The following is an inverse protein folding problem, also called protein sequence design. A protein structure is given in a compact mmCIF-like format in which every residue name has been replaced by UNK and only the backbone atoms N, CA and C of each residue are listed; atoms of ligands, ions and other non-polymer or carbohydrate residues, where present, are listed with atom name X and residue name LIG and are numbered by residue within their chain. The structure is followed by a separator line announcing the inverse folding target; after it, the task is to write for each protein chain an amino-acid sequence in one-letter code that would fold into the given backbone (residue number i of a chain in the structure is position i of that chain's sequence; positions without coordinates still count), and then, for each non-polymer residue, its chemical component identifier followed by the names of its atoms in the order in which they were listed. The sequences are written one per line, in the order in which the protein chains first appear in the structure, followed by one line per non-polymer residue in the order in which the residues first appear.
data_IF_240473540662
#
_entry.id   IF_240473540662
#
_cell.length_a   1.000
_cell.length_b   1.000
_cell.length_c   1.000
_cell.angle_alpha   90.00
_cell.angle_beta   90.00
_cell.angle_gamma   90.00
#
_symmetry.space_group_name_H-M   'P 1'
#
loop_
_entity.id
_entity.type
_entity.pdbx_description
1 polymer ?
#
# COMPACT_ATOMS: atom_id res chain seq x y z
N UNK A 1 -10.25 -70.28 46.42
CA UNK A 1 -10.35 -69.30 45.09
C UNK A 1 -11.84 -69.23 45.13
N UNK A 2 -12.66 -68.04 45.48
CA UNK A 2 -14.22 -67.15 45.60
C UNK A 2 -13.93 -67.09 44.09
N UNK A 3 -15.17 -67.89 43.04
CA UNK A 3 -15.66 -67.50 41.77
C UNK A 3 -16.32 -66.31 41.54
N UNK A 4 -15.72 -65.04 41.24
CA UNK A 4 -16.62 -63.78 41.07
C UNK A 4 -18.03 -64.01 40.60
N UNK A 5 -18.99 -63.07 41.09
CA UNK A 5 -20.55 -63.31 40.90
C UNK A 5 -20.49 -63.07 39.27
N UNK A 6 -20.78 -63.91 38.54
CA UNK A 6 -20.91 -63.21 36.75
C UNK A 6 -21.40 -62.26 36.26
N UNK A 7 -22.45 -61.91 37.21
CA UNK A 7 -23.31 -60.32 37.43
C UNK A 7 -22.61 -59.84 37.28
N UNK A 8 -21.13 -59.36 38.34
CA UNK A 8 -20.82 -58.17 38.09
C UNK A 8 -19.66 -57.98 37.73
N UNK A 9 -19.44 -59.08 36.45
CA UNK A 9 -18.37 -59.11 35.45
C UNK A 9 -19.08 -58.63 34.62
N UNK A 10 -20.03 -59.34 34.17
CA UNK A 10 -21.39 -58.47 33.27
C UNK A 10 -21.22 -56.94 33.09
N UNK A 11 -21.23 -56.48 34.68
CA UNK A 11 -21.60 -54.75 34.45
C UNK A 11 -20.29 -54.34 34.40
N UNK A 12 -19.35 -54.80 35.08
CA UNK A 12 -17.57 -54.64 34.51
C UNK A 12 -17.56 -53.93 33.11
N UNK A 13 -18.01 -55.13 32.46
CA UNK A 13 -17.79 -55.21 30.98
C UNK A 13 -18.71 -54.00 30.26
N UNK A 14 -19.56 -54.13 30.60
CA UNK A 14 -21.03 -52.75 29.98
C UNK A 14 -20.04 -51.58 30.53
N UNK A 15 -20.05 -50.91 31.88
CA UNK A 15 -19.55 -50.30 32.30
C UNK A 15 -17.90 -49.58 31.53
N UNK A 16 -16.78 -50.61 31.34
CA UNK A 16 -15.89 -50.61 29.96
C UNK A 16 -16.45 -49.85 29.01
N UNK A 17 -17.06 -51.03 28.18
CA UNK A 17 -17.63 -50.39 27.12
C UNK A 17 -17.93 -49.06 26.62
N UNK A 18 -19.23 -48.72 27.81
CA UNK A 18 -19.38 -47.24 27.84
C UNK A 18 -19.07 -46.53 28.14
N UNK A 19 -17.82 -46.40 28.79
CA UNK A 19 -16.78 -45.40 29.31
C UNK A 19 -15.95 -45.27 27.82
N UNK A 20 -15.27 -46.23 27.30
CA UNK A 20 -14.29 -46.48 25.75
C UNK A 20 -15.25 -45.85 25.02
N UNK A 21 -16.83 -46.42 24.91
CA UNK A 21 -17.74 -45.33 23.70
C UNK A 21 -17.56 -43.99 24.14
N UNK A 22 -17.48 -43.53 25.32
CA UNK A 22 -17.71 -41.94 25.80
C UNK A 22 -16.30 -41.16 25.55
N UNK A 23 -15.20 -41.66 25.65
CA UNK A 23 -13.99 -41.67 25.61
C UNK A 23 -13.47 -41.23 24.15
N UNK A 24 -14.07 -42.03 23.50
CA UNK A 24 -13.90 -42.19 21.95
C UNK A 24 -14.57 -41.17 21.33
N UNK A 25 -15.71 -40.63 21.62
CA UNK A 25 -16.78 -39.59 21.44
C UNK A 25 -15.86 -38.09 21.52
N UNK A 26 -15.45 -38.20 22.73
CA UNK A 26 -14.93 -36.77 23.01
C UNK A 26 -13.69 -36.86 22.48
N UNK A 27 -12.35 -37.84 22.11
CA UNK A 27 -11.95 -37.56 20.99
C UNK A 27 -12.29 -37.17 19.45
N UNK A 28 -13.31 -37.63 19.23
CA UNK A 28 -13.93 -36.90 17.93
C UNK A 28 -14.39 -35.97 17.97
N UNK A 29 -14.98 -35.37 18.71
CA UNK A 29 -14.91 -34.18 18.79
C UNK A 29 -13.82 -33.29 19.16
N UNK A 30 -13.19 -33.60 19.83
CA UNK A 30 -11.96 -32.65 20.11
C UNK A 30 -11.20 -32.67 18.59
N UNK A 31 -11.29 -33.86 18.08
CA UNK A 31 -10.12 -34.00 16.58
C UNK A 31 -10.93 -32.87 15.51
N UNK A 32 -12.41 -32.76 15.65
CA UNK A 32 -13.33 -32.16 14.87
C UNK A 32 -12.71 -30.51 14.81
N UNK A 33 -12.78 -30.14 16.26
CA UNK A 33 -12.86 -29.12 16.70
C UNK A 33 -11.26 -28.37 16.54
N UNK A 34 -10.30 -29.27 16.44
CA UNK A 34 -8.96 -28.79 15.59
C UNK A 34 -8.63 -29.16 14.13
N UNK A 35 -10.10 -29.87 13.90
CA UNK A 35 -9.46 -29.70 12.17
C UNK A 35 -9.87 -28.49 11.46
N UNK A 36 -11.51 -27.68 12.21
CA UNK A 36 -12.07 -26.66 12.05
C UNK A 36 -11.50 -25.29 12.15
N UNK A 37 -10.57 -25.57 13.66
CA UNK A 37 -9.63 -24.24 14.00
C UNK A 37 -8.63 -24.16 12.96
N UNK A 38 -7.80 -25.42 12.51
CA UNK A 38 -6.92 -25.57 11.33
C UNK A 38 -7.66 -25.02 10.11
N UNK A 39 -8.48 -24.99 9.67
CA UNK A 39 -9.42 -24.75 8.45
C UNK A 39 -9.14 -23.30 8.19
N UNK A 40 -9.67 -22.63 9.41
CA UNK A 40 -9.91 -21.26 9.80
C UNK A 40 -8.89 -20.57 9.51
N UNK A 41 -7.47 -21.21 10.37
CA UNK A 41 -5.97 -20.87 10.01
C UNK A 41 -5.64 -20.66 8.37
N UNK A 42 -5.98 -21.99 7.74
CA UNK A 42 -5.31 -21.96 6.29
C UNK A 42 -5.80 -21.13 6.00
N UNK A 43 -7.08 -20.73 5.74
CA UNK A 43 -8.33 -19.70 5.12
C UNK A 43 -7.77 -18.47 4.90
N UNK A 44 -7.16 -17.91 6.13
CA UNK A 44 -6.39 -16.64 6.34
C UNK A 44 -4.94 -16.97 6.08
N UNK A 45 -4.37 -17.84 5.99
CA UNK A 45 -2.84 -17.79 5.12
C UNK A 45 -2.90 -18.00 3.85
N UNK A 46 -3.94 -18.40 3.33
CA UNK A 46 -3.63 -18.56 1.85
C UNK A 46 -4.21 -17.20 1.21
N UNK A 47 -3.92 -16.61 0.03
CA UNK A 47 -4.70 -16.13 -0.79
C UNK A 47 -5.64 -16.17 -1.66
N UNK A 48 -6.96 -16.41 -0.88
CA UNK A 48 -7.69 -16.70 -2.41
C UNK A 48 -7.38 -16.19 -3.87
N UNK A 49 -7.09 -17.14 -4.66
CA UNK A 49 -7.15 -17.18 -6.13
C UNK A 49 -8.12 -15.94 -6.41
N UNK A 50 -9.00 -15.39 -6.35
CA UNK A 50 -10.00 -14.54 -6.44
C UNK A 50 -9.91 -12.96 -5.57
N UNK A 51 -9.00 -12.94 -4.69
CA UNK A 51 -9.11 -11.60 -4.20
C UNK A 51 -8.00 -10.93 -4.91
N UNK A 52 -8.54 -9.76 -5.48
CA UNK A 52 -7.24 -8.88 -6.35
C UNK A 52 -6.76 -8.00 -4.63
N UNK A 53 -5.43 -8.69 -4.51
CA UNK A 53 -4.84 -7.99 -3.21
C UNK A 53 -4.75 -6.79 -3.99
N UNK A 54 -4.34 -6.61 -4.99
CA UNK A 54 -4.26 -4.82 -5.47
C UNK A 54 -4.99 -4.15 -4.36
N UNK A 55 -4.28 -3.03 -3.87
CA UNK A 55 -5.05 -1.45 -3.14
C UNK A 55 -5.46 -1.04 -4.45
N UNK A 56 -5.08 -1.02 -5.84
CA UNK A 56 -5.89 -0.10 -6.70
C UNK A 56 -6.96 -1.12 -7.55
N UNK A 57 -8.12 -0.41 -7.50
CA UNK A 57 -9.35 -1.16 -8.18
C UNK A 57 -9.11 -0.99 -9.29
N UNK A 58 -8.88 -2.21 -10.11
CA UNK A 58 -8.71 -1.77 -11.83
C UNK A 58 -9.54 -1.63 -12.62
N UNK A 59 -10.41 -0.39 -13.28
CA UNK A 59 -11.37 -0.15 -13.72
C UNK A 59 -11.28 -0.80 -14.66
N UNK A 60 -13.11 -1.50 -15.40
CA UNK A 60 -13.28 -2.54 -16.09
C UNK A 60 -12.55 -1.75 -17.62
N UNK A 61 -12.01 -2.26 -18.08
CA UNK A 61 -11.40 -1.75 -19.90
C UNK A 61 -12.83 -1.84 -20.72
N UNK A 62 -13.53 -1.98 -21.65
CA UNK A 62 -14.59 -2.39 -22.22
C UNK A 62 -13.76 -2.42 -24.10
N UNK A 63 -12.34 -2.14 -23.72
CA UNK A 63 -12.05 -1.96 -24.73
C UNK A 63 -11.11 -3.13 -25.70
N UNK A 64 -11.43 -4.03 -26.66
CA UNK A 64 -10.92 -5.16 -26.77
C UNK A 64 -9.58 -5.50 -26.95
N UNK A 65 -8.74 -4.80 -27.21
CA UNK A 65 -7.15 -4.71 -27.09
C UNK A 65 -6.21 -3.82 -26.27
N UNK A 66 -7.13 -4.04 -24.91
CA UNK A 66 -5.99 -2.75 -24.32
C UNK A 66 -4.80 -3.64 -23.56
N UNK A 67 -3.86 -3.01 -24.66
CA UNK A 67 -2.34 -3.57 -23.72
C UNK A 67 -1.95 -2.20 -23.50
N UNK A 68 -1.06 -2.13 -22.58
CA UNK A 68 -0.30 -0.85 -22.19
C UNK A 68 1.49 -1.36 -22.89
N UNK A 69 1.75 -0.34 -23.96
CA UNK A 69 2.83 -1.16 -24.90
C UNK A 69 4.05 -1.34 -23.76
N UNK A 70 5.17 -2.04 -23.62
CA UNK A 70 5.82 -2.50 -22.92
C UNK A 70 7.32 -1.19 -22.53
N UNK A 71 7.37 -0.33 -24.03
CA UNK A 71 7.97 0.99 -24.03
C UNK A 71 7.49 1.85 -22.97
N UNK A 72 6.39 2.10 -22.57
CA UNK A 72 5.86 2.88 -21.50
C UNK A 72 6.04 2.35 -20.17
N UNK A 73 5.73 1.05 -19.87
CA UNK A 73 6.32 0.74 -18.81
C UNK A 73 7.74 0.87 -18.38
N UNK A 74 8.84 0.77 -19.16
CA UNK A 74 10.00 0.74 -19.01
C UNK A 74 10.33 2.44 -18.90
N UNK A 75 9.57 3.05 -19.49
CA UNK A 75 10.05 4.53 -19.28
C UNK A 75 10.09 4.84 -18.24
N UNK A 76 8.55 4.75 -17.67
CA UNK A 76 8.01 4.78 -16.36
C UNK A 76 8.99 4.39 -15.06
N UNK A 77 9.18 3.30 -15.32
CA UNK A 77 10.65 2.07 -14.71
C UNK A 77 11.62 2.85 -14.54
N UNK A 78 11.96 3.88 -15.33
CA UNK A 78 13.17 4.36 -14.90
C UNK A 78 13.47 5.70 -14.08
N UNK A 79 12.45 6.03 -13.93
CA UNK A 79 11.86 7.37 -12.54
C UNK A 79 11.16 6.67 -11.41
N UNK A 80 12.06 5.86 -11.11
CA UNK A 80 10.81 5.12 -10.07
C UNK A 80 11.36 5.78 -8.58
N UNK A 81 10.01 6.05 -7.64
CA UNK A 81 10.08 6.46 -6.04
C UNK A 81 10.35 5.41 -5.45
N UNK A 82 11.00 5.77 -4.74
CA UNK A 82 11.71 4.53 -3.36
C UNK A 82 11.25 4.89 -1.73
N UNK A 83 10.67 6.12 -1.85
CA UNK A 83 10.36 6.61 0.03
C UNK A 83 11.41 6.70 0.23
N UNK A 84 12.27 7.38 0.16
CA UNK A 84 13.70 7.87 0.41
C UNK A 84 12.90 9.30 0.82
N UNK A 85 13.83 10.15 2.28
CA UNK A 85 13.64 11.52 2.68
C UNK A 85 14.27 12.20 1.62
N UNK A 86 15.15 12.04 0.86
CA UNK A 86 16.03 12.47 -0.41
C UNK A 86 15.17 12.68 -1.09
N UNK A 87 14.23 12.36 -1.68
CA UNK A 87 13.52 12.00 -3.03
C UNK A 87 12.13 12.87 -2.83
N UNK A 88 11.97 14.08 -4.07
CA UNK A 88 10.58 14.45 -4.16
C UNK A 88 9.24 14.11 -4.28
N UNK A 89 8.07 13.80 -3.69
CA UNK A 89 7.00 13.17 -3.65
C UNK A 89 6.44 13.92 -4.70
N UNK A 90 6.26 15.49 -5.35
CA UNK A 90 5.43 16.38 -5.69
C UNK A 90 6.41 16.23 -7.19
N UNK A 91 7.83 16.31 -7.58
CA UNK A 91 8.36 16.11 -8.41
C UNK A 91 8.39 14.80 -8.71
N UNK A 92 7.83 13.63 -8.47
CA UNK A 92 7.61 12.46 -8.83
C UNK A 92 6.69 11.95 -9.72
N UNK A 93 5.09 13.01 -8.60
CA UNK A 93 4.05 12.95 -9.20
C UNK A 93 4.28 14.03 -10.99
N UNK A 94 4.78 14.89 -10.66
CA UNK A 94 4.51 15.44 -11.76
C UNK A 94 5.34 15.30 -13.17
N UNK A 95 6.55 14.42 -13.21
CA UNK A 95 7.41 13.62 -13.73
C UNK A 95 6.46 12.44 -14.53
N UNK A 96 5.71 11.80 -13.92
CA UNK A 96 5.26 10.67 -14.28
C UNK A 96 4.13 11.31 -14.67
N UNK A 97 3.46 12.41 -14.61
CA UNK A 97 2.56 12.71 -15.73
C UNK A 97 2.68 13.27 -16.82
N UNK A 98 3.97 14.12 -16.94
CA UNK A 98 4.47 14.21 -18.07
C UNK A 98 4.79 13.15 -19.13
N UNK A 99 5.40 12.14 -18.35
CA UNK A 99 6.09 10.88 -19.12
C UNK A 99 4.43 10.54 -19.32
N UNK A 100 3.29 10.26 -18.93
CA UNK A 100 1.76 9.88 -19.25
C UNK A 100 1.31 10.81 -20.25
N UNK A 101 1.07 12.67 -19.90
CA UNK A 101 0.86 13.17 -21.25
C UNK A 101 1.59 12.90 -22.29
N UNK A 102 2.51 11.64 -22.82
CA UNK A 102 2.71 11.56 -24.33
C UNK A 102 2.15 10.87 -24.98
N UNK A 103 1.49 10.33 -24.06
CA UNK A 103 1.01 8.99 -24.89
C UNK A 103 -0.83 9.34 -25.04
N UNK A 104 -1.24 9.28 -26.06
CA UNK A 104 -2.66 8.89 -26.19
C UNK A 104 -3.37 7.59 -26.15
N UNK A 105 -4.26 6.90 -25.87
CA UNK A 105 -5.12 5.93 -25.56
C UNK A 105 -6.38 6.08 -25.82
N UNK A 106 -6.83 5.84 -27.61
CA UNK A 106 -8.05 5.72 -27.61
C UNK A 106 -9.41 4.88 -26.74
N UNK A 107 -10.03 5.17 -26.50
CA UNK A 107 -11.00 3.87 -25.66
C UNK A 107 -10.92 3.87 -24.23
N UNK A 108 -10.10 4.18 -23.40
CA UNK A 108 -9.60 3.54 -22.39
C UNK A 108 -9.71 5.62 -21.23
N UNK A 109 -10.18 5.09 -19.96
CA UNK A 109 -10.36 6.25 -19.31
C UNK A 109 -8.68 6.59 -18.73
N UNK A 110 -8.28 7.38 -18.75
CA UNK A 110 -7.46 8.43 -18.05
C UNK A 110 -6.85 7.55 -16.95
N UNK A 111 -8.36 7.53 -16.08
CA UNK A 111 -7.79 7.11 -14.49
C UNK A 111 -7.20 6.01 -14.90
N UNK A 112 -8.05 4.79 -15.59
CA UNK A 112 -7.35 3.16 -15.38
C UNK A 112 -6.16 3.35 -15.99
N UNK A 113 -5.60 3.96 -17.18
CA UNK A 113 -4.33 4.13 -17.76
C UNK A 113 -3.12 4.56 -16.42
N UNK A 114 -3.60 5.29 -15.76
CA UNK A 114 -2.79 6.20 -14.38
C UNK A 114 -2.39 5.46 -13.38
N UNK A 115 -3.23 4.65 -12.87
CA UNK A 115 -3.78 3.40 -11.96
C UNK A 115 -2.78 2.87 -12.20
N UNK A 116 -3.14 1.98 -13.52
CA UNK A 116 -2.10 0.81 -14.07
C UNK A 116 -0.70 1.25 -13.84
N UNK A 117 -0.45 1.98 -14.41
CA UNK A 117 1.14 2.58 -15.05
C UNK A 117 1.81 3.42 -13.21
N UNK A 118 0.90 3.59 -12.91
CA UNK A 118 1.62 4.39 -11.41
C UNK A 118 2.60 2.83 -10.27
N UNK A 119 2.17 2.01 -10.24
CA UNK A 119 2.68 0.56 -9.76
C UNK A 119 3.86 0.45 -10.52
N UNK A 120 3.95 0.66 -11.48
CA UNK A 120 5.91 0.30 -12.00
C UNK A 120 6.32 1.67 -11.94
N UNK A 121 6.19 3.45 -11.29
CA UNK A 121 6.48 4.13 -11.03
C UNK A 121 7.11 3.88 -9.53
N UNK A 122 6.73 3.13 -8.76
CA UNK A 122 7.11 2.96 -7.63
C UNK A 122 8.61 1.32 -7.06
N UNK A 123 9.29 2.23 -6.30
CA UNK A 123 10.43 1.00 -6.06
C UNK A 123 10.06 0.57 -4.13
N UNK A 124 10.49 -0.50 -3.74
CA UNK A 124 11.37 -0.07 -2.39
C UNK A 124 10.02 -0.15 -1.30
N UNK A 125 10.44 0.91 -0.33
CA UNK A 125 9.23 1.11 0.50
C UNK A 125 7.95 1.50 0.01
N UNK A 126 8.36 2.68 -1.34
CA UNK A 126 7.04 3.14 -1.81
C UNK A 126 6.13 1.66 -2.31
N UNK A 127 6.77 1.30 -3.06
CA UNK A 127 5.72 -0.40 -3.70
C UNK A 127 5.01 -1.10 -2.36
N UNK A 128 5.66 -1.28 -1.09
CA UNK A 128 5.06 -2.03 -0.42
C UNK A 128 4.25 -1.46 0.27
N UNK A 129 4.33 0.29 0.52
CA UNK A 129 3.48 0.95 1.40
C UNK A 129 2.12 1.17 0.20
N UNK A 130 2.11 1.38 -0.91
CA UNK A 130 1.10 0.94 -1.95
C UNK A 130 0.41 -0.38 -1.62
N UNK A 131 1.12 -1.37 -1.63
CA UNK A 131 0.32 -2.77 -1.16
C UNK A 131 0.21 -2.76 -0.03
N UNK A 132 0.33 -2.22 1.30
CA UNK A 132 -0.17 -2.04 2.55
C UNK A 132 -1.48 -1.14 2.32
N UNK A 133 -1.68 -0.74 1.51
CA UNK A 133 -3.50 0.12 1.74
C UNK A 133 -4.56 -0.94 1.05
N UNK A 134 -5.44 -1.42 1.79
CA UNK A 134 -6.59 -1.56 1.65
C UNK A 134 -7.24 -2.54 0.66
N UNK A 135 -7.80 -3.31 0.02
CA UNK A 135 -7.70 -3.91 -1.23
C UNK A 135 -9.16 -2.91 -1.91
N UNK A 136 -8.77 -2.68 -2.87
CA UNK A 136 -9.89 -1.95 -3.45
C UNK A 136 -9.81 -0.30 -3.16
N UNK A 137 -9.05 0.12 -2.51
CA UNK A 137 -9.34 1.37 -2.03
C UNK A 137 -9.21 2.61 -2.81
N UNK A 138 -8.26 2.43 -3.41
CA UNK A 138 -8.02 3.36 -4.38
C UNK A 138 -9.01 3.35 -5.88
N UNK A 139 -9.77 3.73 -6.09
CA UNK A 139 -10.75 4.00 -7.22
C UNK A 139 -10.15 5.10 -8.19
N UNK A 140 -9.32 6.07 -8.03
CA UNK A 140 -9.81 7.78 -8.89
C UNK A 140 -7.97 7.90 -8.62
N UNK A 141 -7.64 8.66 -10.01
CA UNK A 141 -6.32 8.95 -9.56
C UNK A 141 -6.21 10.05 -8.69
N UNK A 142 -7.27 10.97 -8.54
CA UNK A 142 -7.11 11.43 -7.01
C UNK A 142 -6.98 11.17 -5.81
N UNK A 143 -7.68 10.18 -5.54
CA UNK A 143 -8.02 9.09 -4.57
C UNK A 143 -6.26 8.77 -4.34
N UNK A 144 -5.50 7.79 -5.35
CA UNK A 144 -3.96 7.62 -5.24
C UNK A 144 -2.88 8.89 -5.18
N UNK A 145 -3.16 10.20 -5.43
CA UNK A 145 -2.32 10.88 -5.68
C UNK A 145 -2.92 11.77 -4.11
N UNK A 146 -3.33 12.30 -3.56
CA UNK A 146 -3.29 12.06 -1.86
C UNK A 146 -3.17 11.90 -1.45
N UNK A 147 -3.70 10.05 -1.28
CA UNK A 147 -2.86 9.25 0.03
C UNK A 147 -1.47 8.93 -0.44
N UNK A 148 -0.71 8.91 -2.00
CA UNK A 148 0.64 9.67 -1.52
C UNK A 148 1.44 10.48 -1.06
N UNK A 149 0.65 11.90 -1.30
CA UNK A 149 1.06 12.94 -0.63
C UNK A 149 1.40 12.57 0.85
N UNK A 150 -0.03 12.84 1.14
CA UNK A 150 -0.45 12.43 2.56
C UNK A 150 0.52 11.37 3.27
N UNK A 151 1.57 10.28 2.97
CA UNK A 151 2.39 9.53 3.48
C UNK A 151 3.71 10.06 3.04
N UNK A 152 4.11 10.85 2.13
CA UNK A 152 5.76 11.13 1.81
C UNK A 152 5.61 12.65 1.83
N UNK A 153 4.66 13.56 1.51
CA UNK A 153 4.53 14.78 2.02
C UNK A 153 3.43 15.35 3.04
N UNK A 154 3.63 14.60 4.03
CA UNK A 154 2.50 15.28 5.22
C UNK A 154 2.52 17.10 5.64
N UNK A 155 1.55 17.13 6.51
CA UNK A 155 1.59 18.52 6.48
C UNK A 155 2.48 19.26 7.34
N UNK A 156 3.11 18.78 8.49
CA UNK A 156 4.34 18.51 8.69
C UNK A 156 5.70 19.26 8.29
N UNK A 157 5.68 18.75 7.42
CA UNK A 157 6.57 18.99 5.88
C UNK A 157 6.79 19.99 5.29
N UNK A 158 5.18 20.38 4.94
CA UNK A 158 5.29 21.77 4.63
C UNK A 158 5.32 23.33 5.56
N UNK A 159 4.66 22.61 6.46
CA UNK A 159 4.83 23.79 7.77
C UNK A 159 6.42 23.97 7.87
N UNK A 160 7.39 23.17 7.96
CA UNK A 160 8.52 23.36 8.03
C UNK A 160 9.60 24.17 6.77
N UNK A 161 8.90 23.20 5.23
CA UNK A 161 9.04 23.92 4.95
C UNK A 161 8.67 26.07 4.51
N UNK A 162 7.46 26.01 4.88
CA UNK A 162 7.12 27.83 4.83
C UNK A 162 7.79 28.39 5.70
N UNK A 163 8.33 27.92 7.22
CA UNK A 163 9.25 28.36 8.03
C UNK A 163 10.61 28.31 7.04
N UNK A 164 10.92 27.56 6.54
CA UNK A 164 11.99 28.01 5.63
C UNK A 164 12.41 29.09 4.72
N UNK A 165 11.05 29.08 4.33
CA UNK A 165 11.49 30.22 2.98
C UNK A 165 10.81 31.62 3.96
N UNK A 166 9.65 31.55 4.88
CA UNK A 166 9.86 32.67 5.22
C UNK A 166 11.04 33.03 6.08
N UNK A 167 11.90 32.56 6.55
CA UNK A 167 13.16 32.88 7.38
C UNK A 167 14.64 32.69 6.98
N UNK A 168 14.35 32.76 5.40
CA UNK A 168 15.12 32.53 4.31
C UNK A 168 16.22 33.89 5.07
N UNK A 169 17.23 33.46 4.96
CA UNK A 169 18.79 34.17 5.20
C UNK A 169 20.06 33.91 4.23
N UNK A 170 20.50 34.46 4.13
CA UNK A 170 22.04 34.24 3.29
C UNK A 170 22.97 33.84 4.23
N UNK A 171 24.01 32.70 3.54
CA UNK A 171 24.80 32.28 4.33
C UNK A 171 26.37 32.79 4.63
N UNK A 172 26.88 32.96 5.56
CA UNK A 172 27.92 33.84 5.59
C UNK A 172 28.89 32.87 4.53
N UNK A 173 29.35 34.14 3.62
CA UNK A 173 30.74 33.74 2.19
C UNK A 173 29.75 32.78 1.22
N UNK A 174 28.71 32.72 0.96
CA UNK A 174 27.41 32.83 -0.05
C UNK A 174 27.28 34.02 -0.71
N UNK A 175 27.32 33.74 -1.99
CA UNK A 175 27.30 34.56 -3.12
C UNK A 175 25.50 34.96 -3.46
N UNK A 176 25.66 35.74 -3.52
CA UNK A 176 23.78 36.15 -3.99
C UNK A 176 23.42 35.03 -4.79
N UNK A 177 24.00 34.99 -5.69
CA UNK A 177 23.50 33.73 -6.70
C UNK A 177 23.41 32.88 -6.50
N UNK A 178 24.01 32.20 -5.06
CA UNK A 178 24.06 31.17 -4.71
C UNK A 178 22.82 31.27 -3.80
N UNK A 179 22.58 32.08 -3.15
CA UNK A 179 21.62 32.18 -2.34
C UNK A 179 20.10 32.44 -3.03
N UNK A 180 20.55 32.90 -4.00
CA UNK A 180 19.09 32.75 -4.69
C UNK A 180 18.80 31.42 -5.15
N UNK A 181 18.93 30.94 -5.64
CA UNK A 181 19.58 29.42 -6.00
C UNK A 181 18.87 28.36 -5.35
N UNK A 182 19.16 28.56 -4.20
CA UNK A 182 19.04 28.15 -2.77
C UNK A 182 17.98 28.23 -2.25
N UNK A 183 17.38 29.14 -1.99
CA UNK A 183 15.60 29.85 -1.89
C UNK A 183 14.91 29.35 -3.21
N UNK A 184 15.00 29.37 -4.47
CA UNK A 184 14.39 29.09 -5.34
C UNK A 184 13.98 27.52 -5.31
N UNK A 185 15.41 26.79 -4.63
CA UNK A 185 15.18 25.35 -4.46
C UNK A 185 14.19 24.98 -3.52
N UNK A 186 14.08 25.39 -2.37
CA UNK A 186 12.70 25.76 -1.57
C UNK A 186 12.24 25.72 -1.70
N UNK A 187 11.58 26.55 -2.70
CA UNK A 187 10.22 26.49 -3.74
C UNK A 187 9.36 25.82 -4.05
N UNK A 188 10.64 24.96 -5.04
CA UNK A 188 10.66 23.96 -6.15
C UNK A 188 10.19 22.58 -5.30
N UNK A 189 10.76 22.55 -4.12
CA UNK A 189 10.20 21.63 -2.95
C UNK A 189 9.23 21.74 -1.97
N UNK A 190 8.96 22.84 -2.39
CA UNK A 190 6.99 22.78 -1.84
C UNK A 190 6.39 23.90 -2.64
N UNK A 191 5.84 23.60 -3.83
CA UNK A 191 4.92 24.23 -4.96
C UNK A 191 3.92 24.85 -4.34
N UNK A 192 3.33 24.14 -3.36
CA UNK A 192 1.82 24.50 -2.46
C UNK A 192 2.18 25.11 -1.26
N UNK A 193 3.26 25.81 -1.03
CA UNK A 193 3.64 26.60 0.54
C UNK A 193 2.73 27.21 0.90
N UNK A 194 2.14 27.90 0.17
CA UNK A 194 1.04 28.94 0.41
C UNK A 194 1.58 30.76 0.31
N UNK A 195 2.52 30.66 0.53
CA UNK A 195 3.61 31.99 0.77
C UNK A 195 3.19 32.99 -0.34
N UNK A 196 2.60 34.06 -0.17
CA UNK A 196 1.80 34.89 -0.85
C UNK A 196 3.31 35.50 -1.73
N UNK A 197 3.43 35.60 -3.05
CA UNK A 197 4.36 36.15 -4.14
C UNK A 197 5.11 37.40 -3.43
N UNK A 198 4.48 38.46 -2.74
CA UNK A 198 4.84 39.72 -2.36
C UNK A 198 5.86 39.54 -0.65
N UNK A 199 5.66 38.50 -0.06
CA UNK A 199 6.23 37.56 0.99
C UNK A 199 7.31 37.11 0.52
N UNK A 200 7.33 36.33 -0.18
CA UNK A 200 8.62 35.76 -1.66
C UNK A 200 9.35 36.80 -1.93
N UNK A 201 9.16 37.81 -2.33
CA UNK A 201 10.09 39.12 -2.84
C UNK A 201 10.40 39.58 -1.32
N UNK A 202 9.42 39.74 -0.45
CA UNK A 202 10.27 40.43 0.86
C UNK A 202 11.39 39.84 1.89
N UNK A 203 11.10 38.34 1.29
CA UNK A 203 12.02 38.02 1.95
C UNK A 203 13.34 37.25 1.98
N UNK A 204 13.74 37.53 0.40
CA UNK A 204 14.92 37.42 -0.45
C UNK A 204 15.80 38.55 -0.49
#
# INVERSE_FOLDING_TARGET
MEKLNPEIEKCCKKNRKEKRAKDRKIMAEDQAVQQARNRALQEYTMPNPGDNLSSIMRPIVDANNFEIKPEIIQMVSQFQFGGLPSEDPNAHLAQFLEIYDTFKMNGVSLDAIKLRLFLFSLRDKAKLWLHSLASQSITSWDLLSRAFLSKYFPPGKTAKFRQEITSFAQHSGESLYEAWERYKDLQRQCPHHGVPQWLLIQTF
#
